data_IF_202837782749
#
_entry.id   IF_202837782749
#
_cell.length_a   1.000
_cell.length_b   1.000
_cell.length_c   1.000
_cell.angle_alpha   90.00
_cell.angle_beta   90.00
_cell.angle_gamma   90.00
#
_symmetry.space_group_name_H-M   'P 1'
#
loop_
_entity.id
_entity.type
_entity.pdbx_description
1 polymer ?
#
# COMPACT_ATOMS: atom_id res chain seq x y z
N UNK A 1 -5.55 -17.36 4.32
CA UNK A 1 -4.68 -17.21 5.24
C UNK A 1 -5.43 -16.96 6.52
N UNK A 2 -4.42 -17.17 8.06
CA UNK A 2 -4.57 -16.79 8.60
C UNK A 2 -3.90 -15.51 9.05
N UNK A 3 -4.30 -14.42 9.61
CA UNK A 3 -4.09 -13.00 9.56
C UNK A 3 -3.41 -13.01 11.30
N UNK A 4 -2.52 -12.13 11.72
CA UNK A 4 -2.00 -12.01 12.56
C UNK A 4 -3.08 -11.08 13.64
N UNK A 5 -3.10 -11.38 15.25
CA UNK A 5 -4.11 -10.45 16.06
C UNK A 5 -2.93 -9.26 16.68
N UNK A 6 -3.71 -8.58 16.53
CA UNK A 6 -3.37 -7.93 17.78
C UNK A 6 -3.12 -7.47 19.30
N UNK A 7 -2.18 -7.22 19.74
CA UNK A 7 -1.81 -6.88 21.23
C UNK A 7 -2.09 -5.82 21.99
N UNK A 8 -3.21 -5.42 21.98
CA UNK A 8 -3.51 -3.75 21.92
C UNK A 8 -3.05 -3.61 23.65
N UNK A 9 -2.33 -4.66 24.79
CA UNK A 9 -1.97 -4.07 25.91
C UNK A 9 -0.31 -3.77 25.70
N UNK A 10 0.28 -4.20 24.67
CA UNK A 10 1.46 -3.76 24.48
C UNK A 10 1.64 -2.22 24.12
N UNK A 11 0.88 -1.68 23.06
CA UNK A 11 0.84 -0.06 22.79
C UNK A 11 -0.72 0.26 22.23
N UNK A 12 -0.78 1.34 22.32
CA UNK A 12 -1.48 2.13 22.30
C UNK A 12 -2.10 1.87 20.54
N UNK A 13 -2.98 1.85 20.19
CA UNK A 13 -2.82 1.94 18.35
C UNK A 13 -4.34 2.41 17.95
N UNK A 14 -3.58 3.45 16.75
CA UNK A 14 -4.46 4.07 16.27
C UNK A 14 -4.22 3.56 14.76
N UNK A 15 -5.83 4.21 14.15
CA UNK A 15 -5.54 3.74 12.47
C UNK A 15 -6.15 4.87 11.58
N UNK A 16 -5.37 5.21 10.69
CA UNK A 16 -5.79 6.02 9.36
C UNK A 16 -6.39 5.54 8.43
N UNK A 17 -7.63 5.44 8.02
CA UNK A 17 -8.11 4.80 6.97
C UNK A 17 -7.09 5.34 5.74
N UNK A 18 -7.05 4.49 4.62
CA UNK A 18 -6.77 4.56 3.29
C UNK A 18 -7.08 6.32 2.55
N UNK A 19 -8.31 6.01 2.54
CA UNK A 19 -9.13 7.56 2.22
C UNK A 19 -8.15 8.52 2.42
N UNK A 20 -8.35 8.47 4.06
CA UNK A 20 -7.61 9.74 4.89
C UNK A 20 -5.88 9.81 5.00
N UNK A 21 -5.39 8.34 4.60
CA UNK A 21 -3.78 8.74 3.96
C UNK A 21 -3.89 9.43 2.91
N UNK A 22 -4.43 9.14 2.03
CA UNK A 22 -4.48 9.78 0.31
C UNK A 22 -4.87 10.82 0.08
N UNK A 23 -5.64 11.76 0.96
CA UNK A 23 -5.93 12.89 1.21
C UNK A 23 -4.92 13.96 1.68
N UNK A 24 -3.62 13.08 2.50
CA UNK A 24 -2.98 13.57 3.21
C UNK A 24 -1.38 13.51 2.08
N UNK A 25 -1.25 12.59 1.60
CA UNK A 25 -0.17 12.41 0.45
C UNK A 25 -0.71 13.48 -0.41
N UNK A 26 -1.49 13.61 -0.57
CA UNK A 26 -2.12 14.82 -1.99
C UNK A 26 -1.65 16.31 -1.58
N UNK A 27 -1.92 16.45 0.25
CA UNK A 27 -1.36 17.69 0.97
C UNK A 27 -1.35 17.65 2.36
N UNK A 28 0.23 17.69 2.15
CA UNK A 28 0.55 17.08 3.70
C UNK A 28 0.58 18.04 4.90
N UNK A 29 -0.19 19.66 4.77
CA UNK A 29 -1.28 20.12 5.57
C UNK A 29 -2.26 19.48 6.68
N UNK A 30 -2.82 18.84 5.62
CA UNK A 30 -3.82 18.06 6.37
C UNK A 30 -3.87 16.68 7.28
N UNK A 31 -4.87 17.06 8.09
CA UNK A 31 -4.45 15.39 9.31
C UNK A 31 -5.66 14.94 9.26
N UNK A 32 -4.71 14.00 8.53
CA UNK A 32 -5.79 12.80 8.66
C UNK A 32 -6.31 12.23 10.00
N UNK A 33 -7.72 11.92 9.65
CA UNK A 33 -8.93 11.46 10.80
C UNK A 33 -7.92 9.84 11.03
N UNK A 34 -8.14 9.83 12.35
CA UNK A 34 -7.69 8.29 13.16
C UNK A 34 -9.01 7.05 13.42
N UNK A 35 -8.90 6.13 13.72
CA UNK A 35 -10.23 5.18 14.51
C UNK A 35 -9.14 4.27 15.11
N UNK A 36 -9.62 4.09 16.14
CA UNK A 36 -9.23 3.32 17.36
C UNK A 36 -9.84 1.30 16.88
N UNK A 37 -8.79 0.91 17.61
CA UNK A 37 -9.21 -0.78 17.21
C UNK A 37 -10.69 -1.26 16.76
N UNK A 38 -11.20 -0.60 18.01
CA UNK A 38 -13.05 -0.83 17.61
C UNK A 38 -13.89 -0.54 16.25
N UNK A 39 -13.30 0.64 16.12
CA UNK A 39 -13.36 1.18 14.66
C UNK A 39 -12.94 0.71 13.49
N UNK A 40 -12.42 -0.16 13.43
CA UNK A 40 -11.63 -0.53 12.42
C UNK A 40 -12.81 -1.31 11.95
N UNK A 41 -13.12 -1.82 10.31
CA UNK A 41 -13.95 -2.90 9.42
C UNK A 41 -13.09 -3.67 8.22
N UNK A 42 -13.68 -5.05 8.58
CA UNK A 42 -13.29 -6.17 7.04
C UNK A 42 -12.97 -5.15 5.85
N UNK A 43 -12.06 -6.25 5.77
CA UNK A 43 -11.70 -5.50 3.67
C UNK A 43 -11.21 -4.21 3.63
N UNK A 44 -10.89 -3.54 5.00
CA UNK A 44 -10.67 -2.30 4.60
C UNK A 44 -8.90 -2.31 4.78
N UNK A 45 -7.98 -1.28 4.38
CA UNK A 45 -6.93 -0.77 4.32
C UNK A 45 -6.44 0.14 5.36
N UNK A 46 -5.48 0.26 6.18
CA UNK A 46 -5.43 1.39 7.40
C UNK A 46 -3.21 1.42 7.44
N UNK A 47 -3.18 2.65 7.60
CA UNK A 47 -1.85 2.68 8.18
C UNK A 47 -1.80 2.85 9.41
N UNK A 48 -0.92 2.08 10.21
CA UNK A 48 -0.45 1.81 11.93
C UNK A 48 0.01 3.06 12.63
N UNK A 49 -0.86 4.07 13.16
CA UNK A 49 -0.01 5.12 14.63
C UNK A 49 0.28 3.61 15.61
N UNK A 50 1.15 3.92 16.06
CA UNK A 50 1.63 3.53 17.38
C UNK A 50 2.14 4.53 18.67
N UNK A 51 1.62 4.25 20.31
CA UNK A 51 1.72 4.98 20.90
C UNK A 51 2.15 4.18 21.81
N UNK A 52 3.39 3.95 22.40
CA UNK A 52 4.19 3.25 23.12
C UNK A 52 4.20 3.60 25.07
N UNK A 53 3.47 2.73 25.73
CA UNK A 53 3.53 3.46 27.10
C UNK A 53 4.41 2.43 27.65
N UNK A 54 5.09 1.77 27.51
CA UNK A 54 5.77 1.00 28.34
C UNK A 54 7.64 1.93 28.40
N UNK A 55 7.77 2.99 28.30
CA UNK A 55 8.85 4.00 28.20
C UNK A 55 9.36 3.44 26.62
N UNK A 56 9.88 4.77 26.70
CA UNK A 56 10.46 5.08 24.71
C UNK A 56 9.70 6.46 24.53
N UNK A 57 10.33 7.03 23.46
CA UNK A 57 9.48 8.31 22.69
C UNK A 57 8.60 8.26 21.67
N UNK A 58 8.19 7.04 21.52
CA UNK A 58 7.03 6.90 20.71
C UNK A 58 5.61 7.22 20.92
N UNK A 59 5.35 8.53 20.27
CA UNK A 59 4.25 9.04 21.04
C UNK A 59 3.74 8.98 19.25
N UNK A 60 2.22 8.41 19.59
CA UNK A 60 1.45 9.01 17.66
C UNK A 60 2.32 8.37 16.30
N UNK A 61 3.19 7.13 16.96
CA UNK A 61 4.44 7.47 15.50
C UNK A 61 3.82 6.84 14.85
N UNK A 62 4.02 7.33 13.10
CA UNK A 62 3.19 6.66 11.77
C UNK A 62 4.50 6.10 11.35
N UNK A 63 4.29 4.28 11.57
CA UNK A 63 5.25 3.33 11.47
C UNK A 63 4.92 3.27 9.76
N UNK A 64 4.49 3.67 8.96
CA UNK A 64 4.47 3.88 7.68
C UNK A 64 3.98 2.53 7.01
N UNK A 65 3.28 1.50 7.39
CA UNK A 65 2.58 0.32 7.20
C UNK A 65 1.19 0.65 7.31
N UNK A 66 0.95 0.08 5.55
CA UNK A 66 -0.31 -0.49 5.50
C UNK A 66 -0.51 -1.61 5.88
N UNK A 67 -1.98 -1.96 6.69
CA UNK A 67 -2.29 -3.41 7.22
C UNK A 67 -3.55 -3.03 6.48
N UNK A 68 -4.14 -4.79 5.97
CA UNK A 68 -5.48 -4.56 6.00
C UNK A 68 -6.56 -5.94 6.94
N UNK A 69 -7.26 -5.25 7.56
CA UNK A 69 -8.46 -6.33 8.43
C UNK A 69 -8.92 -7.13 7.58
N UNK A 70 -8.60 -8.12 7.69
CA UNK A 70 -9.04 -9.54 7.10
C UNK A 70 -10.45 -10.13 7.77
N UNK A 71 -10.41 -10.06 9.37
CA UNK A 71 -11.44 -10.57 10.26
C UNK A 71 -11.37 -9.34 11.51
N UNK A 72 -12.88 -9.37 12.19
CA UNK A 72 -12.93 -9.11 13.24
C UNK A 72 -12.98 -9.43 14.85
N UNK A 73 -12.57 -10.87 14.05
CA UNK A 73 -12.84 -11.82 15.40
C UNK A 73 -11.11 -13.18 15.09
N UNK A 74 -10.63 -13.23 16.29
CA UNK A 74 -9.74 -14.90 15.64
C UNK A 74 -10.58 -15.50 16.39
N UNK A 75 -11.03 -16.65 15.29
CA UNK A 75 -11.94 -17.68 15.66
C UNK A 75 -11.50 -19.12 16.27
N UNK A 76 -10.07 -19.10 15.82
CA UNK A 76 -9.02 -19.98 16.09
C UNK A 76 -8.62 -19.99 17.77
N UNK A 77 -8.30 -18.99 18.05
CA UNK A 77 -7.82 -18.27 19.74
C UNK A 77 -8.95 -18.16 20.48
N UNK A 78 -10.26 -17.85 19.86
CA UNK A 78 -11.83 -17.58 20.42
C UNK A 78 -11.83 -16.01 20.72
N UNK A 79 -10.57 -15.14 20.56
CA UNK A 79 -10.40 -14.14 20.77
C UNK A 79 -11.44 -12.88 20.18
N UNK A 80 -12.10 -12.33 20.57
CA UNK A 80 -12.80 -10.65 20.11
C UNK A 80 -11.72 -9.85 19.94
N UNK A 81 -11.14 -9.98 19.16
CA UNK A 81 -9.96 -8.92 18.31
C UNK A 81 -9.81 -9.00 17.12
N UNK A 82 -9.44 -7.65 16.44
CA UNK A 82 -9.77 -8.11 14.68
C UNK A 82 -7.98 -9.04 14.18
N UNK A 83 -8.31 -8.99 12.81
CA UNK A 83 -6.94 -10.17 12.55
C UNK A 83 -6.49 -9.25 11.30
N UNK A 84 -5.70 -9.02 10.93
CA UNK A 84 -4.76 -8.11 10.11
C UNK A 84 -3.55 -9.11 8.73
N UNK A 85 -3.36 -8.36 7.88
CA UNK A 85 -2.59 -8.57 6.96
C UNK A 85 -1.52 -7.69 6.68
N UNK A 86 -0.55 -7.83 6.84
CA UNK A 86 0.44 -6.77 6.45
C UNK A 86 0.10 -6.45 4.80
N UNK A 87 -0.24 -5.08 4.46
CA UNK A 87 -0.88 -4.99 2.87
C UNK A 87 0.77 -4.06 1.97
N UNK A 88 1.15 -3.07 2.27
CA UNK A 88 2.36 -2.67 2.02
C UNK A 88 3.40 -1.78 2.92
N UNK A 89 4.22 -1.00 1.88
CA UNK A 89 4.13 0.40 3.00
C UNK A 89 3.80 1.65 2.56
N UNK A 90 2.81 2.40 3.55
CA UNK A 90 2.22 3.76 3.27
C UNK A 90 3.07 4.66 2.38
N UNK A 91 4.39 4.45 2.41
CA UNK A 91 5.03 5.84 1.26
C UNK A 91 5.07 5.26 -0.12
N UNK A 92 4.98 3.77 -0.84
CA UNK A 92 4.83 3.30 -1.68
C UNK A 92 3.72 2.74 -2.31
N UNK A 93 2.30 3.62 -2.10
CA UNK A 93 0.75 3.86 -2.32
C UNK A 93 1.09 4.97 -3.44
N UNK A 94 0.81 4.46 -4.61
CA UNK A 94 1.22 6.08 -5.90
C UNK A 94 -0.51 6.01 -6.73
N UNK A 95 -1.42 6.91 -6.17
CA UNK A 95 -2.65 6.69 -6.26
C UNK A 95 -2.76 7.79 -8.01
N UNK A 96 -2.88 7.13 -8.80
CA UNK A 96 -3.00 8.05 -10.05
C UNK A 96 -4.47 7.97 -10.62
N UNK A 97 -4.85 8.85 -11.21
CA UNK A 97 -5.82 9.32 -11.87
C UNK A 97 -6.41 8.13 -13.25
N UNK A 98 -7.05 7.43 -12.73
CA UNK A 98 -7.91 6.68 -13.97
C UNK A 98 -6.92 5.10 -14.08
N UNK A 99 -5.77 5.24 -12.86
CA UNK A 99 -5.31 3.86 -12.95
C UNK A 99 -5.42 3.13 -11.53
N UNK A 100 -6.00 3.98 -10.32
CA UNK A 100 -6.20 3.16 -9.36
C UNK A 100 -5.33 3.34 -8.48
N UNK A 101 -5.13 2.84 -6.81
CA UNK A 101 -4.21 2.82 -6.34
C UNK A 101 -2.93 1.87 -6.64
N UNK A 102 -2.19 2.03 -6.90
CA UNK A 102 -1.00 0.96 -7.19
C UNK A 102 0.20 1.36 -5.82
N UNK A 103 0.06 -0.40 -5.32
CA UNK A 103 1.46 -0.67 -4.49
C UNK A 103 2.46 -1.26 -5.36
N UNK A 104 3.69 -1.21 -4.34
CA UNK A 104 5.03 -1.59 -5.05
C UNK A 104 4.46 -3.20 -5.76
N UNK A 105 3.57 -3.80 -4.97
CA UNK A 105 3.17 -5.32 -5.38
C UNK A 105 2.53 -5.34 -6.61
N UNK A 106 1.81 -4.41 -6.75
CA UNK A 106 1.00 -4.37 -8.12
C UNK A 106 1.73 -4.02 -8.90
N UNK A 107 2.30 -3.30 -9.02
CA UNK A 107 3.34 -2.90 -10.16
C UNK A 107 3.88 -3.96 -10.37
N UNK A 108 4.74 -4.54 -9.41
CA UNK A 108 5.87 -5.71 -9.35
C UNK A 108 5.18 -7.05 -10.23
N UNK A 109 3.99 -7.19 -9.57
CA UNK A 109 2.88 -8.40 -10.61
C UNK A 109 2.87 -7.90 -11.93
N UNK A 110 2.39 -6.53 -12.36
CA UNK A 110 2.24 -6.37 -13.57
C UNK A 110 3.31 -6.47 -14.17
N UNK A 111 4.57 -6.15 -14.26
CA UNK A 111 5.99 -6.22 -14.73
C UNK A 111 6.59 -7.79 -14.91
N UNK A 112 6.34 -8.32 -14.01
CA UNK A 112 6.30 -10.14 -13.67
C UNK A 112 5.25 -10.76 -15.11
N UNK A 113 4.32 -10.19 -15.79
CA UNK A 113 3.64 -10.59 -16.38
C UNK A 113 3.53 -10.19 -17.59
N UNK A 114 4.67 -9.36 -17.55
CA UNK A 114 5.04 -8.71 -18.98
C UNK A 114 5.93 -9.55 -19.78
N UNK A 115 6.92 -10.89 -18.80
CA UNK A 115 7.58 -11.37 -19.12
C UNK A 115 9.04 -10.85 -20.24
N UNK A 116 9.07 -9.24 -19.61
CA UNK A 116 10.00 -8.41 -19.90
C UNK A 116 11.40 -8.72 -19.14
N UNK A 117 12.48 -9.34 -18.98
CA UNK A 117 13.92 -9.70 -18.47
C UNK A 117 14.14 -8.16 -18.03
N UNK A 118 14.53 -8.08 -16.42
CA UNK A 118 14.69 -6.78 -15.87
C UNK A 118 16.30 -7.07 -14.84
N UNK A 119 16.60 -6.65 -14.59
CA UNK A 119 17.49 -6.74 -13.04
C UNK A 119 16.91 -6.08 -11.88
N UNK A 120 16.81 -4.76 -12.40
CA UNK A 120 15.83 -3.77 -11.05
C UNK A 120 14.76 -3.22 -11.95
N UNK A 121 13.74 -2.29 -11.55
CA UNK A 121 13.01 -1.47 -11.44
C UNK A 121 12.77 -0.62 -10.37
N UNK A 122 12.47 0.85 -11.10
CA UNK A 122 11.85 1.88 -10.05
C UNK A 122 10.74 2.41 -10.29
N UNK A 123 9.44 2.94 -10.32
CA UNK A 123 8.27 3.79 -10.15
C UNK A 123 8.03 4.85 -9.62
N UNK A 124 7.93 5.76 -10.46
CA UNK A 124 7.97 7.08 -9.68
C UNK A 124 6.40 7.87 -9.72
N UNK A 125 5.52 8.40 -9.79
CA UNK A 125 4.84 9.50 -9.91
C UNK A 125 5.16 10.69 -10.42
N UNK A 126 4.24 11.17 -11.23
CA UNK A 126 5.23 12.62 -11.53
C UNK A 126 3.96 13.10 -12.63
N UNK A 127 3.70 14.36 -12.08
CA UNK A 127 2.86 15.42 -12.74
C UNK A 127 3.04 16.42 -14.00
N UNK A 128 2.58 15.85 -15.02
CA UNK A 128 2.80 16.40 -16.32
C UNK A 128 1.78 17.23 -16.43
N UNK A 129 2.03 19.09 -16.20
CA UNK A 129 0.55 19.61 -16.52
C UNK A 129 -0.60 19.11 -15.18
N UNK A 130 -1.63 18.72 -15.53
CA UNK A 130 -2.97 18.60 -14.82
C UNK A 130 -3.22 16.86 -14.42
N UNK A 131 -1.95 16.01 -15.64
CA UNK A 131 -2.48 14.27 -15.41
C UNK A 131 -1.35 14.33 -14.91
N UNK A 132 -1.20 12.95 -14.02
CA UNK A 132 -0.95 12.34 -13.11
C UNK A 132 -0.16 11.20 -14.12
N UNK A 133 1.11 10.60 -14.28
CA UNK A 133 1.86 9.77 -15.04
C UNK A 133 2.99 8.97 -13.71
N UNK A 134 2.34 7.57 -14.63
CA UNK A 134 3.74 6.68 -13.92
C UNK A 134 4.93 6.25 -14.89
N UNK A 135 6.02 6.69 -14.37
CA UNK A 135 7.05 6.67 -15.04
C UNK A 135 7.56 5.22 -14.03
N UNK A 136 7.95 4.42 -15.32
CA UNK A 136 8.50 2.84 -14.67
C UNK A 136 10.22 3.71 -15.63
N UNK A 137 11.05 3.01 -14.42
CA UNK A 137 12.12 3.18 -15.20
C UNK A 137 12.48 1.21 -15.00
N UNK A 138 13.42 0.98 -15.75
CA UNK A 138 13.80 -0.16 -15.68
C UNK A 138 15.01 -0.61 -16.21
N UNK A 139 15.96 -1.30 -15.38
CA UNK A 139 17.40 -2.17 -15.99
C UNK A 139 17.39 -2.99 -16.67
N UNK A 140 17.04 -3.08 -17.92
CA UNK A 140 17.06 -4.58 -18.99
C UNK A 140 18.24 -5.41 -18.43
N UNK A 141 17.79 -6.70 -17.97
CA UNK A 141 19.43 -8.24 -18.61
C UNK A 141 19.88 -7.91 -18.54
N UNK A 142 19.07 -7.78 -20.45
CA UNK A 142 20.25 -7.80 -22.25
C UNK A 142 19.30 -6.82 -22.55
N UNK A 143 20.19 -6.60 -23.53
CA UNK A 143 19.80 -5.75 -24.74
C UNK A 143 18.81 -6.06 -25.96
N UNK A 144 17.69 -6.02 -25.48
CA UNK A 144 16.89 -6.95 -26.55
C UNK A 144 15.94 -6.44 -27.74
N UNK A 145 16.44 -5.03 -28.23
CA UNK A 145 16.01 -4.58 -29.41
C UNK A 145 14.61 -4.13 -29.13
N UNK A 146 13.55 -4.58 -27.75
CA UNK A 146 12.53 -4.00 -28.06
C UNK A 146 12.20 -2.95 -27.38
N UNK A 147 11.35 -2.19 -28.05
CA UNK A 147 11.09 -0.47 -27.93
C UNK A 147 10.54 -0.63 -26.89
N UNK A 148 10.85 0.41 -25.85
CA UNK A 148 10.30 1.28 -24.81
C UNK A 148 8.72 1.36 -24.84
N UNK A 149 8.01 1.45 -25.74
CA UNK A 149 6.41 1.94 -26.14
C UNK A 149 6.16 0.31 -26.24
N UNK A 150 6.56 -0.66 -26.49
CA UNK A 150 6.14 -2.05 -26.28
C UNK A 150 6.15 -2.76 -25.18
N UNK A 151 7.23 -2.14 -24.26
CA UNK A 151 7.08 -2.77 -22.84
C UNK A 151 6.32 -1.73 -22.13
N UNK A 152 6.01 -0.73 -22.16
CA UNK A 152 4.93 -0.04 -22.26
C UNK A 152 3.62 -0.14 -21.86
N UNK A 153 3.53 -0.40 -23.06
CA UNK A 153 2.10 -0.92 -23.59
C UNK A 153 1.34 -2.46 -23.22
N UNK A 154 2.19 -3.21 -23.16
CA UNK A 154 2.25 -4.38 -22.49
C UNK A 154 2.20 -4.40 -20.68
N UNK A 155 3.04 -3.19 -20.34
CA UNK A 155 2.96 -3.53 -18.95
C UNK A 155 1.88 -2.14 -18.43
N UNK A 156 1.25 -1.76 -18.76
CA UNK A 156 -0.51 -0.63 -19.07
C UNK A 156 -1.52 -2.10 -18.93
N UNK A 157 -1.56 -3.08 -19.88
CA UNK A 157 -2.45 -4.07 -20.44
C UNK A 157 -2.80 -4.98 -19.28
N UNK A 158 -1.36 -5.19 -18.64
CA UNK A 158 -0.84 -6.13 -17.07
C UNK A 158 -1.77 -5.47 -15.95
N UNK A 159 -1.30 -4.13 -15.80
CA UNK A 159 -1.88 -3.07 -14.72
C UNK A 159 -3.21 -3.27 -14.65
N UNK A 160 -3.87 -2.64 -15.84
CA UNK A 160 -5.65 -2.85 -16.15
C UNK A 160 -6.23 -4.58 -15.74
N UNK A 161 -5.40 -4.97 -15.79
CA UNK A 161 -5.98 -6.47 -15.45
C UNK A 161 -6.23 -7.00 -13.67
N UNK A 162 -5.04 -6.26 -13.24
CA UNK A 162 -4.96 -6.69 -11.81
C UNK A 162 -6.25 -5.40 -10.95
N UNK A 163 -6.07 -4.18 -11.76
CA UNK A 163 -6.65 -2.98 -10.66
C UNK A 163 -8.78 -3.59 -10.65
N UNK A 164 -8.79 -4.51 -11.92
CA UNK A 164 -10.01 -4.95 -11.87
C UNK A 164 -10.50 -5.79 -11.05
N UNK A 165 -9.50 -6.56 -9.78
CA UNK A 165 -9.51 -7.80 -9.03
C UNK A 165 -9.72 -6.85 -7.47
#
# INVERSE_FOLDING_TARGET
RQGLTFVPNLNFLEFIPEDEHLKWQRDHSYHPKTVLLDGVKPNQNYEIIITNLHGGSLVRFRVGDMIRIVSLRNEEAKVDLPQMVFYGRADYLIDIAGLGRLTERIIWEALENTGFPYVEWMARKEVIGEKAVLHLYIEPRHTNGVADRDIAARFSRELQKLDKQ
#
